data_IF_473261598095
#
_entry.id   IF_473261598095
#
_cell.length_a   1.000
_cell.length_b   1.000
_cell.length_c   1.000
_cell.angle_alpha   90.00
_cell.angle_beta   90.00
_cell.angle_gamma   90.00
#
_symmetry.space_group_name_H-M   'P 1'
#
loop_
_entity.id
_entity.type
_entity.pdbx_description
1 polymer ?
#
# COMPACT_ATOMS: atom_id res chain seq x y z
N UNK A 1 7.81 -34.69 -7.04
CA UNK A 1 7.49 -33.10 -6.33
C UNK A 1 6.62 -32.29 -6.86
N UNK A 2 5.85 -31.97 -6.49
CA UNK A 2 4.78 -30.78 -6.69
C UNK A 2 4.58 -30.10 -5.96
N UNK A 3 4.24 -28.79 -7.02
CA UNK A 3 4.31 -27.29 -6.88
C UNK A 3 2.74 -26.66 -6.08
N UNK A 4 2.78 -26.50 -5.46
CA UNK A 4 1.41 -25.46 -5.45
C UNK A 4 1.26 -23.99 -5.24
N UNK A 5 0.51 -23.54 -6.04
CA UNK A 5 0.05 -22.34 -6.06
C UNK A 5 -0.80 -21.43 -4.86
N UNK A 6 0.02 -20.69 -4.00
CA UNK A 6 -1.00 -20.00 -2.62
C UNK A 6 -2.13 -19.22 -3.15
N UNK A 7 -3.15 -19.49 -2.04
CA UNK A 7 -4.48 -18.65 -2.34
C UNK A 7 -4.05 -17.23 -2.60
N UNK A 8 -3.34 -16.69 -1.82
CA UNK A 8 -3.35 -15.20 -2.58
C UNK A 8 -1.90 -14.55 -3.28
N UNK A 9 -1.81 -14.05 -4.05
CA UNK A 9 -0.47 -13.29 -5.18
C UNK A 9 -0.78 -11.99 -4.88
N UNK A 10 0.75 -11.63 -4.38
CA UNK A 10 0.68 -10.14 -4.50
C UNK A 10 2.55 -9.67 -5.45
N UNK A 11 1.18 -8.84 -6.23
CA UNK A 11 1.72 -7.63 -7.12
C UNK A 11 3.09 -6.87 -6.84
N UNK A 12 4.07 -6.92 -7.62
CA UNK A 12 5.26 -5.76 -7.21
C UNK A 12 4.90 -4.73 -6.44
N UNK A 13 5.11 -4.27 -5.90
CA UNK A 13 4.78 -3.03 -5.06
C UNK A 13 5.79 -1.82 -5.77
N UNK A 14 4.57 -0.81 -6.37
CA UNK A 14 5.06 0.40 -7.01
C UNK A 14 4.54 1.81 -6.11
N UNK A 15 5.57 2.63 -6.54
CA UNK A 15 5.59 4.09 -6.00
C UNK A 15 4.24 4.88 -6.73
N UNK A 16 3.47 5.55 -5.81
CA UNK A 16 2.40 6.33 -6.65
C UNK A 16 3.23 7.99 -7.09
N UNK A 17 4.43 7.85 -6.51
CA UNK A 17 4.86 9.10 -7.02
C UNK A 17 6.34 9.07 -7.66
N UNK A 18 7.21 10.39 -8.34
CA UNK A 18 8.27 10.19 -8.85
C UNK A 18 8.95 9.98 -7.22
N UNK A 19 9.86 9.20 -6.91
CA UNK A 19 10.86 9.33 -5.54
C UNK A 19 12.15 9.13 -6.17
N UNK A 20 13.29 9.79 -5.63
CA UNK A 20 14.56 10.21 -5.51
C UNK A 20 15.66 8.86 -4.81
N UNK A 21 16.83 7.85 -5.61
CA UNK A 21 17.16 7.97 -4.36
C UNK A 21 18.63 8.63 -4.04
N UNK A 22 18.75 9.09 -2.97
CA UNK A 22 19.70 10.01 -2.45
C UNK A 22 21.32 8.85 -1.74
N UNK A 23 22.02 9.71 -1.96
CA UNK A 23 23.09 8.66 -1.52
C UNK A 23 24.02 9.30 -0.33
N UNK A 24 23.92 8.71 1.17
CA UNK A 24 24.06 9.47 1.94
C UNK A 24 25.55 8.52 2.31
N UNK A 25 27.27 9.93 2.28
CA UNK A 25 28.27 8.94 2.63
C UNK A 25 28.88 9.30 3.88
N UNK A 26 29.16 8.44 4.66
CA UNK A 26 29.35 8.44 5.74
C UNK A 26 30.90 8.32 6.22
N UNK A 27 32.27 9.06 7.34
CA UNK A 27 33.18 8.76 7.49
C UNK A 27 33.15 8.15 8.85
N UNK A 28 33.84 7.14 9.28
CA UNK A 28 34.07 7.50 10.82
C UNK A 28 35.34 8.38 11.40
N UNK A 29 35.29 8.83 12.16
CA UNK A 29 36.31 9.86 12.53
C UNK A 29 36.63 9.44 13.69
N UNK A 30 36.71 8.26 14.18
CA UNK A 30 38.16 7.73 14.48
C UNK A 30 38.95 6.56 14.45
N UNK A 31 40.09 6.68 14.79
CA UNK A 31 40.42 4.80 14.31
C UNK A 31 40.52 4.74 15.59
N UNK A 32 40.72 2.91 15.50
CA UNK A 32 40.63 2.33 16.50
C UNK A 32 41.81 2.00 17.29
N UNK A 33 42.96 2.20 16.95
CA UNK A 33 44.06 2.37 16.94
C UNK A 33 45.12 3.37 16.91
N UNK A 34 45.66 3.86 17.87
CA UNK A 34 46.81 4.77 17.44
C UNK A 34 48.00 4.51 16.41
N UNK A 35 48.01 5.18 15.56
CA UNK A 35 48.65 5.00 13.98
C UNK A 35 48.05 4.07 12.63
N UNK A 36 46.47 3.86 13.39
CA UNK A 36 46.19 3.33 11.60
C UNK A 36 44.99 3.83 10.96
N UNK A 37 45.39 4.02 9.90
CA UNK A 37 44.49 4.97 9.03
C UNK A 37 43.51 4.64 8.56
N UNK A 38 42.93 4.11 9.09
CA UNK A 38 41.27 2.98 8.79
C UNK A 38 40.44 4.63 8.67
N UNK A 39 40.55 4.93 7.74
CA UNK A 39 39.34 5.79 7.19
C UNK A 39 38.01 4.60 6.61
N UNK A 40 37.04 3.85 7.20
CA UNK A 40 35.74 3.41 7.10
C UNK A 40 34.49 4.34 6.21
N UNK A 41 34.63 4.35 4.88
CA UNK A 41 33.57 4.73 4.36
C UNK A 41 32.29 3.99 4.59
N UNK A 42 31.34 4.50 4.65
CA UNK A 42 29.97 3.83 4.65
C UNK A 42 29.05 4.61 3.22
N UNK A 43 28.36 3.98 2.76
CA UNK A 43 27.51 4.74 1.64
C UNK A 43 26.65 3.65 1.91
N UNK A 44 25.07 5.03 2.11
CA UNK A 44 23.80 4.11 1.95
C UNK A 44 23.08 5.22 0.96
N UNK A 45 21.82 4.16 0.55
CA UNK A 45 20.97 4.72 -0.27
C UNK A 45 19.79 4.86 0.69
N UNK A 46 19.09 6.28 0.29
CA UNK A 46 17.78 6.44 1.30
C UNK A 46 16.84 6.81 0.12
N UNK A 47 15.66 6.64 0.48
CA UNK A 47 14.15 7.58 -0.23
C UNK A 47 13.59 8.36 0.40
N UNK A 48 13.71 9.33 0.91
CA UNK A 48 13.02 10.42 1.87
C UNK A 48 11.82 10.33 1.97
N UNK A 49 11.19 10.02 1.14
CA UNK A 49 9.75 10.05 1.51
C UNK A 49 8.69 8.82 -0.09
N UNK A 50 8.31 8.19 0.51
CA UNK A 50 7.90 7.22 -0.80
C UNK A 50 6.21 6.64 -0.19
N UNK A 51 4.83 6.68 -1.21
CA UNK A 51 3.96 6.21 -1.31
C UNK A 51 4.10 4.66 -1.77
N UNK A 52 3.54 3.78 -1.35
CA UNK A 52 3.97 2.67 -2.41
C UNK A 52 2.42 2.16 -2.24
N UNK A 53 2.41 1.67 -3.64
CA UNK A 53 0.82 0.45 -3.76
C UNK A 53 1.79 -0.91 -3.75
N UNK A 54 0.57 -1.43 -2.88
CA UNK A 54 0.40 -3.07 -3.71
C UNK A 54 -0.69 -3.45 -4.08
N UNK A 55 -1.13 -4.25 -4.72
CA UNK A 55 -2.12 -5.33 -5.16
C UNK A 55 -1.96 -6.69 -5.28
N UNK A 56 -3.12 -7.19 -4.51
CA UNK A 56 -3.04 -8.66 -4.45
C UNK A 56 -4.36 -9.13 -4.49
N UNK A 57 -4.28 -10.46 -5.01
CA UNK A 57 -5.58 -11.20 -5.56
C UNK A 57 -5.53 -12.73 -4.50
N UNK A 58 -6.60 -12.82 -3.73
CA UNK A 58 -7.09 -13.76 -2.90
C UNK A 58 -8.00 -14.71 -4.35
N UNK A 59 -7.40 -15.62 -4.81
CA UNK A 59 -7.89 -16.38 -5.57
C UNK A 59 -9.10 -17.92 -5.00
N UNK A 60 -9.71 -17.81 -5.31
CA UNK A 60 -10.96 -18.98 -4.83
C UNK A 60 -10.76 -20.59 -5.58
N UNK A 61 -10.73 -20.13 -6.47
CA UNK A 61 -9.75 -21.74 -7.02
C UNK A 61 -8.43 -22.74 -6.61
N UNK A 62 -7.49 -21.37 -6.38
CA UNK A 62 -6.71 -21.99 -5.18
C UNK A 62 -6.78 -22.16 -3.79
N UNK A 63 -7.57 -21.75 -3.50
CA UNK A 63 -8.51 -21.83 -2.20
C UNK A 63 -8.81 -23.08 -1.89
N UNK A 64 -9.88 -23.80 -2.97
CA UNK A 64 -9.66 -25.02 -3.37
C UNK A 64 -8.72 -26.05 -2.88
N UNK A 65 -7.59 -26.34 -3.52
CA UNK A 65 -6.52 -26.73 -3.42
C UNK A 65 -5.84 -26.55 -2.42
N UNK A 66 -5.73 -25.72 -1.42
CA UNK A 66 -5.20 -25.15 -0.48
C UNK A 66 -5.62 -25.43 0.97
N UNK A 67 -6.99 -25.19 0.53
CA UNK A 67 -7.49 -25.26 1.77
C UNK A 67 -7.62 -23.85 2.25
N UNK A 68 -7.78 -22.87 2.27
CA UNK A 68 -7.54 -21.75 2.84
C UNK A 68 -8.94 -21.49 2.97
N UNK A 69 -9.56 -20.59 3.86
CA UNK A 69 -10.91 -20.21 4.41
C UNK A 69 -11.10 -18.55 4.16
N UNK A 70 -12.39 -18.30 4.92
CA UNK A 70 -12.69 -16.72 4.55
C UNK A 70 -11.82 -16.23 5.62
N UNK A 71 -12.10 -17.01 7.11
CA UNK A 71 -11.12 -17.07 8.15
C UNK A 71 -9.97 -16.00 7.88
N UNK A 72 -9.39 -16.89 7.00
CA UNK A 72 -7.62 -17.20 6.71
C UNK A 72 -7.57 -15.64 6.02
N UNK A 73 -8.27 -15.22 4.87
CA UNK A 73 -8.63 -14.01 4.34
C UNK A 73 -8.55 -12.54 5.11
N UNK A 74 -9.61 -12.99 6.17
CA UNK A 74 -10.07 -11.98 7.00
C UNK A 74 -8.59 -11.75 8.07
N UNK A 75 -8.12 -12.77 8.35
CA UNK A 75 -6.76 -12.80 9.60
C UNK A 75 -5.69 -12.49 8.24
N UNK A 76 -5.63 -12.29 7.02
CA UNK A 76 -4.16 -12.04 6.65
C UNK A 76 -4.79 -10.40 6.19
N UNK A 77 -6.20 -9.75 6.22
CA UNK A 77 -6.43 -8.48 6.12
C UNK A 77 -5.99 -7.59 7.28
N UNK A 78 -6.22 -8.16 8.74
CA UNK A 78 -6.22 -7.58 9.98
C UNK A 78 -3.91 -7.67 10.15
N UNK A 79 -3.58 -8.85 9.59
CA UNK A 79 -1.81 -9.27 9.67
C UNK A 79 -0.88 -8.31 8.49
N UNK A 80 -1.60 -7.40 7.56
CA UNK A 80 -1.24 -6.96 6.43
C UNK A 80 -1.69 -5.39 7.33
N UNK A 81 -2.19 -5.05 7.77
CA UNK A 81 -1.98 -3.61 8.61
C UNK A 81 -1.05 -3.66 10.06
N UNK A 82 -1.54 -4.42 10.70
CA UNK A 82 -0.56 -4.56 12.28
C UNK A 82 1.02 -5.02 12.15
N UNK A 83 0.95 -6.28 11.02
CA UNK A 83 2.48 -6.09 10.48
C UNK A 83 3.21 -5.14 10.24
N UNK A 84 2.73 -4.49 9.22
CA UNK A 84 3.07 -3.14 8.20
C UNK A 84 3.31 -2.29 9.39
N UNK A 85 2.39 -1.86 10.55
CA UNK A 85 2.76 -0.82 11.61
C UNK A 85 3.75 -1.52 12.90
N UNK A 86 4.26 -2.68 12.98
CA UNK A 86 5.13 -3.62 13.87
C UNK A 86 6.70 -3.63 13.30
N UNK A 87 6.75 -3.41 11.92
CA UNK A 87 7.80 -3.62 11.24
C UNK A 87 8.93 -2.79 11.37
N UNK A 88 9.32 -3.51 12.60
CA UNK A 88 10.49 -2.05 13.28
C UNK A 88 11.55 -2.42 13.20
N UNK A 89 12.21 -1.80 12.36
CA UNK A 89 13.53 -2.56 11.68
C UNK A 89 14.92 -1.10 11.32
N UNK A 90 16.26 -0.95 11.38
CA UNK A 90 17.15 0.45 11.39
C UNK A 90 16.29 0.96 10.12
N UNK A 91 15.77 0.29 8.64
CA UNK A 91 16.05 0.47 7.52
C UNK A 91 13.92 1.17 7.19
N UNK A 92 13.69 0.26 8.59
CA UNK A 92 12.14 0.48 8.32
C UNK A 92 10.97 1.00 9.44
N UNK A 93 11.79 2.01 10.42
CA UNK A 93 11.37 2.93 11.22
C UNK A 93 10.86 3.86 10.62
N UNK A 94 9.58 4.34 11.23
CA UNK A 94 8.35 4.97 10.54
C UNK A 94 7.65 4.39 9.14
N UNK A 95 7.78 3.21 8.86
CA UNK A 95 7.34 2.18 8.15
C UNK A 95 5.56 2.35 8.48
N UNK A 96 4.69 3.02 7.56
CA UNK A 96 3.05 2.73 8.32
C UNK A 96 2.15 2.33 7.39
N UNK A 97 1.34 1.77 7.04
CA UNK A 97 0.23 1.22 6.67
C UNK A 97 -0.49 2.58 6.29
N UNK A 98 -0.84 3.12 5.17
CA UNK A 98 -1.87 4.27 5.29
C UNK A 98 -2.90 3.91 4.92
N UNK A 99 -3.21 3.26 4.01
CA UNK A 99 -4.59 2.65 3.24
C UNK A 99 -4.40 1.45 2.69
N UNK A 100 -6.07 0.18 3.60
CA UNK A 100 -6.04 -0.98 3.00
C UNK A 100 -7.35 -1.07 2.50
N UNK A 101 -7.43 -1.76 0.97
CA UNK A 101 -8.74 -1.79 0.73
C UNK A 101 -8.99 -3.10 0.30
N UNK A 102 -9.87 -4.14 0.63
CA UNK A 102 -10.30 -5.07 0.40
C UNK A 102 -11.33 -5.31 -0.26
N UNK A 103 -12.09 -5.89 -1.87
CA UNK A 103 -13.08 -6.11 -2.22
C UNK A 103 -13.51 -7.40 -2.06
N UNK A 104 -14.44 -7.89 -1.60
CA UNK A 104 -15.04 -9.22 -1.88
C UNK A 104 -16.27 -9.29 -2.71
N UNK A 105 -16.23 -10.53 -3.83
CA UNK A 105 -17.31 -10.77 -4.26
C UNK A 105 -18.32 -11.78 -4.14
N UNK A 106 -19.32 -11.23 -4.90
CA UNK A 106 -20.39 -12.43 -4.47
C UNK A 106 -19.86 -13.72 -4.72
N UNK A 107 -20.31 -15.15 -3.91
CA UNK A 107 -19.95 -16.13 -4.66
C UNK A 107 -20.82 -16.55 -5.38
N UNK A 108 -19.44 -17.62 -6.36
CA UNK A 108 -19.83 -17.68 -7.91
C UNK A 108 -19.11 -16.12 -9.05
N UNK A 109 -18.56 -15.36 -8.59
CA UNK A 109 -18.48 -14.65 -9.85
C UNK A 109 -16.99 -14.67 -9.88
N UNK A 110 -16.68 -15.26 -10.90
CA UNK A 110 -15.34 -15.45 -11.41
C UNK A 110 -14.90 -14.11 -12.51
N UNK A 111 -14.98 -13.05 -11.99
CA UNK A 111 -14.57 -11.09 -12.48
C UNK A 111 -13.67 -10.93 -11.53
N UNK A 112 -12.83 -10.10 -11.83
CA UNK A 112 -11.90 -9.46 -11.31
C UNK A 112 -11.96 -7.62 -11.78
N UNK A 113 -12.26 -6.85 -10.97
CA UNK A 113 -11.29 -5.80 -11.30
C UNK A 113 -10.07 -5.58 -11.98
N UNK A 114 -9.31 -5.81 -11.53
CA UNK A 114 -8.08 -5.41 -11.92
C UNK A 114 -7.27 -4.82 -11.57
N UNK A 115 -5.74 -4.30 -11.62
CA UNK A 115 -4.95 -3.22 -11.39
C UNK A 115 -5.67 -2.33 -10.85
N UNK A 116 -6.19 -2.66 -9.57
CA UNK A 116 -6.70 -1.48 -8.37
C UNK A 116 -5.92 -0.54 -7.99
N UNK A 117 -4.71 -0.86 -8.15
CA UNK A 117 -3.30 0.13 -7.66
C UNK A 117 -3.31 0.78 -8.63
N UNK A 118 -3.39 1.07 -9.86
CA UNK A 118 -3.25 1.42 -10.91
C UNK A 118 -4.19 2.29 -10.57
N UNK A 119 -5.58 2.87 -10.30
CA UNK A 119 -6.82 3.67 -10.16
C UNK A 119 -6.42 4.31 -8.51
N UNK A 120 -5.46 4.40 -8.30
CA UNK A 120 -4.64 5.29 -7.17
C UNK A 120 -4.17 6.19 -7.46
N UNK A 121 -3.86 7.55 -7.63
CA UNK A 121 -3.77 8.93 -7.38
C UNK A 121 -3.11 9.67 -6.28
N UNK A 122 -2.21 10.16 -6.57
CA UNK A 122 -1.65 11.25 -5.58
C UNK A 122 -1.63 12.44 -6.04
N UNK A 123 -2.58 13.68 -5.45
CA UNK A 123 -2.73 14.83 -5.75
C UNK A 123 -1.98 15.60 -4.29
N UNK A 124 -1.78 16.78 -4.64
CA UNK A 124 -0.92 17.70 -3.73
C UNK A 124 -2.19 17.96 -2.22
N UNK A 125 -1.88 18.72 -1.45
CA UNK A 125 -2.87 18.48 -0.57
C UNK A 125 -4.22 19.08 -0.39
N UNK A 126 -4.04 20.48 -1.18
CA UNK A 126 -5.02 21.35 -2.06
C UNK A 126 -6.00 20.14 -2.91
N UNK A 127 -5.82 19.51 -3.55
CA UNK A 127 -6.12 18.25 -4.65
C UNK A 127 -5.63 19.02 -5.70
N UNK A 128 -4.73 19.60 -6.48
CA UNK A 128 -3.89 20.00 -7.11
C UNK A 128 -3.19 18.87 -7.90
N UNK A 129 -2.95 18.69 -9.22
CA UNK A 129 -1.82 17.25 -10.01
C UNK A 129 -0.61 17.96 -9.45
N UNK A 130 0.36 17.35 -8.92
CA UNK A 130 1.78 17.59 -8.49
C UNK A 130 2.54 17.02 -10.25
N UNK A 131 3.13 18.24 -10.15
CA UNK A 131 4.54 18.40 -11.52
C UNK A 131 5.58 17.10 -10.76
N UNK A 132 6.42 17.26 -11.98
CA UNK A 132 7.34 15.81 -11.71
C UNK A 132 8.28 16.60 -10.46
N UNK A 133 8.69 17.66 -10.50
CA UNK A 133 9.28 18.35 -9.62
C UNK A 133 8.78 18.36 -8.24
N UNK A 134 7.75 18.29 -7.43
CA UNK A 134 6.61 18.57 -6.32
C UNK A 134 6.66 17.64 -6.06
N UNK A 135 6.66 16.21 -6.79
CA UNK A 135 6.39 14.83 -6.76
C UNK A 135 8.21 14.85 -5.90
N UNK A 136 9.32 14.90 -6.68
CA UNK A 136 10.35 14.62 -6.36
C UNK A 136 10.76 15.62 -4.92
N UNK A 137 9.99 16.79 -4.11
CA UNK A 137 10.13 17.28 -3.35
C UNK A 137 9.11 17.03 -2.22
N UNK A 138 8.15 16.02 -2.03
CA UNK A 138 7.54 15.26 -1.27
C UNK A 138 8.41 15.04 0.02
N UNK A 139 7.88 15.42 1.10
CA UNK A 139 8.75 14.81 2.50
C UNK A 139 7.69 13.78 3.59
N UNK A 140 6.89 14.03 3.19
CA UNK A 140 5.63 13.83 4.38
C UNK A 140 4.13 13.19 4.03
N UNK A 141 3.22 12.84 4.44
CA UNK A 141 2.33 12.19 4.05
C UNK A 141 0.91 13.20 4.08
N UNK A 142 1.59 14.29 4.95
CA UNK A 142 0.41 15.73 4.69
C UNK A 142 0.20 16.67 3.65
N UNK A 143 1.93 16.13 3.01
CA UNK A 143 1.67 17.45 1.62
C UNK A 143 0.64 16.50 0.48
N UNK A 144 0.26 15.22 0.92
CA UNK A 144 -0.89 14.63 -0.11
C UNK A 144 -2.19 14.13 0.24
N UNK A 145 -3.06 14.39 -0.79
CA UNK A 145 -4.08 13.58 -1.00
C UNK A 145 -4.52 12.53 -1.92
N UNK A 146 -4.74 11.50 -1.01
CA UNK A 146 -5.01 9.86 -1.95
C UNK A 146 -6.25 10.02 -2.56
N UNK A 147 -6.58 10.01 -4.02
CA UNK A 147 -7.60 10.09 -4.75
C UNK A 147 -8.20 8.90 -5.38
N UNK A 148 -8.92 8.09 -5.05
CA UNK A 148 -9.92 6.72 -5.29
C UNK A 148 -10.85 7.46 -6.28
N UNK A 149 -11.03 8.33 -6.87
CA UNK A 149 -12.34 8.07 -7.45
C UNK A 149 -12.68 7.21 -8.94
N UNK A 150 -11.11 6.88 -9.15
CA UNK A 150 -11.52 6.41 -10.70
C UNK A 150 -11.54 4.59 -9.92
N UNK A 151 -10.87 4.45 -8.86
CA UNK A 151 -11.25 2.94 -8.10
C UNK A 151 -13.21 3.03 -7.60
N UNK A 152 -13.54 4.06 -7.26
CA UNK A 152 -15.29 4.26 -7.35
C UNK A 152 -15.64 4.08 -7.99
N UNK A 153 -15.63 4.45 -9.47
CA UNK A 153 -15.67 4.32 -10.63
C UNK A 153 -15.75 2.94 -11.32
N UNK A 154 -14.32 2.26 -11.10
CA UNK A 154 -14.64 0.83 -11.15
C UNK A 154 -15.39 -0.03 -10.44
N UNK A 155 -15.16 0.11 -9.75
CA UNK A 155 -16.43 -0.60 -8.44
C UNK A 155 -17.76 -0.06 -9.18
N UNK A 156 -18.39 0.83 -9.26
CA UNK A 156 -19.65 1.11 -9.97
C UNK A 156 -20.27 0.43 -10.83
N UNK A 157 -19.13 -0.60 -11.82
CA UNK A 157 -19.98 -1.07 -12.97
C UNK A 157 -19.81 -2.35 -12.43
N UNK A 158 -19.27 -2.84 -11.25
CA UNK A 158 -19.50 -4.49 -10.79
C UNK A 158 -19.84 -4.39 -9.40
N UNK A 159 -20.99 -3.13 -8.81
CA UNK A 159 -21.01 -3.56 -7.79
C UNK A 159 -22.57 -4.21 -7.06
N UNK A 160 -23.28 -4.99 -8.25
CA UNK A 160 -24.50 -6.05 -7.72
C UNK A 160 -22.83 -7.19 -7.89
N UNK A 161 -22.15 -7.25 -8.14
CA UNK A 161 -21.26 -8.59 -7.86
C UNK A 161 -20.38 -8.64 -6.92
N UNK A 162 -20.35 -6.99 -5.98
CA UNK A 162 -19.44 -6.95 -4.32
C UNK A 162 -20.41 -7.27 -3.35
N UNK A 163 -20.17 -8.32 -2.99
CA UNK A 163 -20.39 -8.33 -1.28
C UNK A 163 -20.38 -7.51 -0.25
N UNK A 164 -19.20 -7.12 -0.21
CA UNK A 164 -18.68 -6.49 0.55
C UNK A 164 -16.95 -6.06 0.33
N UNK A 165 -16.67 -4.70 0.97
CA UNK A 165 -15.33 -3.39 1.02
C UNK A 165 -15.34 -2.98 2.00
N UNK A 166 -13.91 -3.56 2.47
CA UNK A 166 -13.42 -2.83 3.79
C UNK A 166 -12.36 -2.08 2.97
N UNK A 167 -12.56 -1.23 4.23
CA UNK A 167 -11.41 0.00 4.40
C UNK A 167 -10.76 0.03 5.71
N UNK A 168 -9.31 0.07 5.87
CA UNK A 168 -9.05 0.92 7.07
C UNK A 168 -7.73 1.74 6.32
N UNK A 169 -7.79 2.56 6.89
CA UNK A 169 -7.27 4.22 6.48
C UNK A 169 -6.87 4.70 7.55
N UNK A 170 -5.46 5.38 7.67
CA UNK A 170 -4.94 6.28 8.84
C UNK A 170 -5.89 7.67 9.18
N UNK A 171 -5.94 8.33 10.25
CA UNK A 171 -6.57 9.38 10.60
C UNK A 171 -6.24 10.20 9.56
N UNK A 172 -5.03 10.61 9.73
CA UNK A 172 -4.45 11.52 9.04
C UNK A 172 -3.92 11.64 7.68
N UNK A 173 -4.51 10.67 6.85
CA UNK A 173 -4.62 10.35 5.37
C UNK A 173 -5.97 11.23 5.13
N UNK A 174 -5.30 12.00 4.23
CA UNK A 174 -6.26 12.56 3.34
C UNK A 174 -7.24 11.75 1.92
N UNK A 175 -7.81 11.42 1.89
CA UNK A 175 -8.95 10.70 0.65
C UNK A 175 -9.79 11.23 0.19
N UNK A 176 -9.72 11.88 -1.02
CA UNK A 176 -10.85 12.09 -2.21
C UNK A 176 -11.26 10.17 -2.59
N UNK A 177 -12.50 10.50 -2.69
CA UNK A 177 -13.66 9.31 -3.43
C UNK A 177 -13.98 8.67 -2.62
N UNK A 178 -14.11 9.05 -0.85
CA UNK A 178 -14.77 8.24 0.03
C UNK A 178 -16.53 8.29 0.13
N UNK A 179 -16.70 9.62 -0.06
CA UNK A 179 -18.12 9.50 0.37
C UNK A 179 -19.29 8.89 -1.29
N UNK A 180 -18.55 8.84 -2.29
CA UNK A 180 -19.05 8.60 -3.54
C UNK A 180 -18.99 6.62 -3.46
N UNK A 181 -17.70 6.07 -2.20
CA UNK A 181 -17.83 4.90 -1.97
C UNK A 181 -19.00 4.76 -1.56
N UNK A 182 -19.37 5.41 -0.19
CA UNK A 182 -20.43 5.38 0.93
C UNK A 182 -21.41 5.41 0.35
N UNK A 183 -21.95 6.34 -0.84
CA UNK A 183 -23.15 6.76 -1.72
C UNK A 183 -23.68 5.41 -2.99
N UNK A 184 -22.64 4.83 -3.39
CA UNK A 184 -22.48 3.68 -3.83
C UNK A 184 -22.41 2.64 -3.39
N UNK A 185 -22.20 1.87 -2.34
CA UNK A 185 -22.04 0.44 -1.56
C UNK A 185 -23.08 0.46 -0.42
N UNK A 186 -23.45 1.51 0.02
CA UNK A 186 -24.08 1.74 1.50
C UNK A 186 -23.62 0.69 2.22
N UNK A 187 -24.53 0.07 3.00
CA UNK A 187 -24.32 -1.53 3.66
C UNK A 187 -23.66 -2.13 3.57
N UNK A 188 -22.98 -2.38 2.39
CA UNK A 188 -21.60 -3.35 1.66
C UNK A 188 -19.93 -2.47 2.28
N UNK A 189 -20.09 -1.03 2.68
CA UNK A 189 -18.48 -0.44 3.01
C UNK A 189 -18.89 -0.73 4.44
N UNK A 190 -17.61 -1.27 4.70
CA UNK A 190 -17.23 -1.34 6.65
C UNK A 190 -15.55 -0.22 6.07
N UNK A 191 -15.87 1.02 6.82
CA UNK A 191 -14.71 1.95 6.61
C UNK A 191 -14.56 2.13 7.88
N UNK A 192 -13.30 1.90 8.31
CA UNK A 192 -12.72 2.30 9.84
C UNK A 192 -11.51 3.25 9.79
N UNK A 193 -11.12 4.05 10.43
CA UNK A 193 -10.02 5.07 10.71
C UNK A 193 -9.16 4.53 11.85
N UNK A 194 -7.95 4.16 11.72
CA UNK A 194 -7.25 3.97 12.91
C UNK A 194 -5.84 4.70 12.90
#
# INVERSE_FOLDING_TARGET
SFAWTGPVQFKWGRSLHRAAVETIQGTAAFATKEGSEQRSFRSEYIVPFVLISDYAIANQHASLTTGATDEDIDALFEALWKGTANLITRSKVGHMPRFLLEVRYVKGFDGIIGAMDEKLKILGADGHSLSADEQLALRSCDEVLLDITALSSALSRVSQDVERVRILHEMDLKVRGIEELKALLGGKLALEAR
#
